data_IF_118909926121
#
_entry.id   IF_118909926121
#
_cell.length_a   1.000
_cell.length_b   1.000
_cell.length_c   1.000
_cell.angle_alpha   90.00
_cell.angle_beta   90.00
_cell.angle_gamma   90.00
#
_symmetry.space_group_name_H-M   'P 1'
#
loop_
_entity.id
_entity.type
_entity.pdbx_description
1 polymer ?
#
# COMPACT_ATOMS: atom_id res chain seq x y z
N UNK A 1 9.13 43.99 -13.46
CA UNK A 1 9.70 43.02 -13.19
C UNK A 1 8.16 42.56 -12.25
N UNK A 2 7.66 41.09 -12.51
CA UNK A 2 6.26 40.88 -12.40
C UNK A 2 7.06 39.34 -11.62
N UNK A 3 7.09 39.29 -10.12
CA UNK A 3 7.21 38.49 -9.94
C UNK A 3 5.92 36.65 -10.17
N UNK A 4 7.03 35.81 -10.65
CA UNK A 4 6.50 34.53 -11.09
C UNK A 4 6.18 33.96 -9.15
N UNK A 5 4.84 34.17 -8.56
CA UNK A 5 3.81 33.15 -7.54
C UNK A 5 4.16 31.76 -8.25
N UNK A 6 4.93 30.79 -7.76
CA UNK A 6 4.49 29.77 -7.78
C UNK A 6 3.77 29.68 -6.89
N UNK A 7 2.65 28.84 -7.14
CA UNK A 7 1.58 28.17 -6.75
C UNK A 7 2.32 26.76 -6.27
N UNK A 8 2.99 26.83 -4.91
CA UNK A 8 3.35 25.47 -4.15
C UNK A 8 1.67 24.44 -3.84
N UNK A 9 1.35 23.62 -5.06
CA UNK A 9 0.36 22.86 -5.08
C UNK A 9 0.97 22.29 -2.99
N UNK A 10 -0.09 22.30 -2.10
CA UNK A 10 0.26 21.69 -1.01
C UNK A 10 -0.41 20.59 -0.99
N UNK A 11 0.43 19.42 -0.77
CA UNK A 11 0.01 17.78 -0.76
C UNK A 11 -1.11 17.73 -0.45
N UNK A 12 -1.94 17.04 -1.39
CA UNK A 12 -3.29 16.64 -1.64
C UNK A 12 -3.48 15.81 0.19
N UNK A 13 -4.17 16.26 1.06
CA UNK A 13 -3.99 15.39 2.37
C UNK A 13 -4.94 14.75 2.42
N UNK A 14 -4.07 13.33 1.88
CA UNK A 14 -5.05 11.70 1.69
C UNK A 14 -6.13 11.46 2.63
N UNK A 15 -7.49 11.84 2.59
CA UNK A 15 -8.35 11.63 3.18
C UNK A 15 -8.22 9.90 4.09
N UNK A 16 -8.35 10.16 5.16
CA UNK A 16 -8.21 8.99 6.30
C UNK A 16 -9.48 7.90 5.64
N UNK A 17 -10.49 7.94 4.95
CA UNK A 17 -11.31 6.96 4.62
C UNK A 17 -10.82 6.45 3.75
N UNK A 18 -10.01 7.08 2.51
CA UNK A 18 -9.67 6.66 1.73
C UNK A 18 -8.60 5.97 1.82
N UNK A 19 -7.48 6.54 3.10
CA UNK A 19 -6.52 5.40 3.45
C UNK A 19 -6.44 4.34 3.65
N UNK A 20 -7.81 3.83 4.61
CA UNK A 20 -8.25 2.65 4.76
C UNK A 20 -8.87 1.92 4.01
N UNK A 21 -9.63 2.55 3.14
CA UNK A 21 -10.25 1.46 1.99
C UNK A 21 -8.93 1.19 0.89
N UNK A 22 -7.96 1.74 0.58
CA UNK A 22 -7.15 1.18 -0.57
C UNK A 22 -6.35 0.08 0.53
N UNK A 23 -5.96 0.31 1.56
CA UNK A 23 -4.98 -0.55 2.60
C UNK A 23 -6.13 -2.17 2.86
N UNK A 24 -7.10 -2.22 3.25
CA UNK A 24 -8.66 -3.33 2.99
C UNK A 24 -8.35 -4.09 1.56
N UNK A 25 -8.31 -2.75 0.22
CA UNK A 25 -8.08 -3.50 -0.93
C UNK A 25 -6.90 -4.30 -1.07
N UNK A 26 -5.91 -3.68 -1.02
CA UNK A 26 -5.04 -4.08 -1.06
C UNK A 26 -4.33 -5.29 -0.15
N UNK A 27 -4.66 -5.57 0.67
CA UNK A 27 -4.69 -6.62 1.71
C UNK A 27 -5.41 -7.64 1.23
N UNK A 28 -6.55 -7.27 0.44
CA UNK A 28 -7.08 -8.74 -0.25
C UNK A 28 -6.68 -9.10 -1.69
N UNK A 29 -5.91 -8.46 -2.46
CA UNK A 29 -5.52 -8.74 -3.64
C UNK A 29 -4.29 -9.03 -3.62
N UNK A 30 -3.50 -8.66 -2.72
CA UNK A 30 -2.27 -8.95 -2.54
C UNK A 30 -1.80 -10.57 -2.44
N UNK A 31 -2.47 -11.29 -1.13
CA UNK A 31 -2.05 -12.87 -1.11
C UNK A 31 -1.90 -13.64 -2.96
N UNK A 32 -2.57 -13.17 -3.45
CA UNK A 32 -2.96 -13.40 -4.99
C UNK A 32 -1.65 -13.17 -6.02
N UNK A 33 -0.93 -12.21 -6.09
CA UNK A 33 0.44 -12.11 -6.20
C UNK A 33 1.15 -12.14 -5.89
N UNK A 34 1.03 -12.37 -4.72
CA UNK A 34 2.43 -13.44 -3.67
C UNK A 34 2.44 -14.96 -4.25
N UNK A 35 1.51 -15.46 -4.19
CA UNK A 35 1.07 -16.94 -5.14
C UNK A 35 1.48 -16.48 -6.55
N UNK A 36 1.02 -15.78 -7.42
CA UNK A 36 1.57 -15.94 -9.03
C UNK A 36 3.05 -15.53 -8.75
N UNK A 37 3.58 -14.82 -8.02
CA UNK A 37 5.30 -14.39 -7.92
C UNK A 37 5.89 -16.16 -7.57
N UNK A 38 5.59 -16.92 -6.35
CA UNK A 38 5.85 -17.77 -6.01
C UNK A 38 5.90 -18.70 -7.83
N UNK A 39 4.72 -18.67 -8.02
CA UNK A 39 4.72 -19.95 -8.95
C UNK A 39 5.45 -19.67 -10.00
N UNK A 40 5.92 -18.52 -10.27
CA UNK A 40 6.90 -17.98 -11.43
C UNK A 40 8.60 -17.98 -10.98
N UNK A 41 8.87 -18.21 -9.65
CA UNK A 41 9.84 -18.74 -9.30
C UNK A 41 10.70 -16.90 -8.88
N UNK A 42 10.09 -15.99 -9.13
CA UNK A 42 10.46 -14.73 -8.77
C UNK A 42 9.97 -14.30 -7.47
N UNK A 43 11.28 -15.28 -6.56
CA UNK A 43 11.25 -14.85 -4.90
C UNK A 43 11.02 -13.50 -4.34
N UNK A 44 12.00 -12.84 -4.93
CA UNK A 44 12.49 -11.30 -4.90
C UNK A 44 11.29 -10.67 -4.73
N UNK A 45 10.33 -10.33 -5.62
CA UNK A 45 9.12 -10.04 -6.38
C UNK A 45 7.80 -10.87 -4.96
N UNK A 46 8.32 -12.08 -4.80
CA UNK A 46 7.17 -12.16 -3.86
C UNK A 46 7.45 -11.79 -2.50
N UNK A 47 8.59 -11.64 -2.19
CA UNK A 47 9.14 -11.27 -0.97
C UNK A 47 8.43 -9.70 -0.55
N UNK A 48 8.75 -9.10 -1.60
CA UNK A 48 8.06 -8.01 -1.83
C UNK A 48 6.38 -7.38 -1.71
N UNK A 49 6.03 -8.53 -2.36
CA UNK A 49 4.40 -8.34 -2.25
C UNK A 49 4.09 -8.77 -0.73
N UNK A 50 4.74 -9.53 -0.33
CA UNK A 50 4.56 -9.81 0.98
C UNK A 50 4.36 -8.93 2.15
N UNK A 51 5.47 -8.23 2.07
CA UNK A 51 5.94 -7.08 2.93
C UNK A 51 4.56 -6.14 2.76
N UNK A 52 4.16 -5.43 1.60
CA UNK A 52 3.61 -5.07 1.11
C UNK A 52 2.01 -5.34 1.65
N UNK A 53 1.58 -6.62 1.57
CA UNK A 53 0.21 -7.29 2.01
C UNK A 53 0.49 -6.92 3.88
N UNK A 54 1.67 -7.20 4.68
CA UNK A 54 1.59 -6.64 6.01
C UNK A 54 1.34 -5.98 6.38
N UNK A 55 2.10 -4.40 5.66
CA UNK A 55 1.85 -2.82 5.66
C UNK A 55 0.58 -3.06 6.01
N UNK A 56 -0.49 -3.66 4.65
CA UNK A 56 -1.66 -2.89 3.87
C UNK A 56 -2.69 -3.29 4.94
N UNK A 57 -2.33 -4.48 5.60
CA UNK A 57 -3.16 -5.53 6.76
C UNK A 57 -2.93 -4.52 8.36
N UNK A 58 -1.80 -3.95 8.56
CA UNK A 58 -1.32 -2.98 9.48
C UNK A 58 -2.39 -1.79 9.22
N UNK A 59 -2.58 -1.33 8.23
CA UNK A 59 -2.72 0.06 8.20
C UNK A 59 -4.69 -0.31 8.02
N UNK A 60 -4.48 -1.28 7.82
CA UNK A 60 -6.05 -1.56 7.64
C UNK A 60 -7.06 -2.17 8.78
N UNK A 61 -5.91 -2.70 10.39
CA UNK A 61 -5.95 -3.20 11.57
C UNK A 61 -6.82 -4.24 11.84
N UNK A 62 -6.33 -5.29 10.21
CA UNK A 62 -6.76 -6.50 10.33
C UNK A 62 -5.44 -7.31 10.48
N UNK A 63 -4.45 -6.92 10.72
CA UNK A 63 -2.98 -8.13 11.80
C UNK A 63 -4.12 -8.59 12.71
N UNK A 64 -3.15 -9.84 12.66
CA UNK A 64 -3.76 -10.76 13.60
C UNK A 64 -3.10 -10.15 14.91
N UNK A 65 -3.85 -10.49 16.16
CA UNK A 65 -2.69 -9.96 17.32
C UNK A 65 -2.20 -11.00 17.74
N UNK A 66 -0.71 -10.93 17.43
CA UNK A 66 0.19 -11.70 18.22
C UNK A 66 -0.53 -12.33 19.47
N UNK A 67 -0.63 -13.99 19.59
CA UNK A 67 -0.77 -14.66 20.37
C UNK A 67 0.52 -15.09 21.23
#
# INVERSE_FOLDING_TARGET
MKGLTGKRSRPATVDPQQRLATAQYLATFLPELVRLADAAGMDLVAYLLEMARVEAAAEAGTLPARR
#
